data_IF_307461754230
#
_entry.id   IF_307461754230
#
_cell.length_a   1.000
_cell.length_b   1.000
_cell.length_c   1.000
_cell.angle_alpha   90.00
_cell.angle_beta   90.00
_cell.angle_gamma   90.00
#
_symmetry.space_group_name_H-M   'P 1'
#
loop_
_entity.id
_entity.type
_entity.pdbx_description
1 polymer ?
#
# COMPACT_ATOMS: atom_id res chain seq x y z
N UNK A 1 2.56 -22.28 -12.14
CA UNK A 1 1.87 -22.98 -11.84
C UNK A 1 1.06 -21.84 -11.37
N UNK A 2 -0.03 -21.65 -12.45
CA UNK A 2 -0.85 -20.61 -12.16
C UNK A 2 -1.68 -21.03 -11.23
N UNK A 3 -2.18 -19.98 -10.21
CA UNK A 3 -3.40 -20.69 -8.76
C UNK A 3 -4.54 -20.74 -9.82
N UNK A 4 -4.99 -21.07 -10.52
CA UNK A 4 -6.26 -21.31 -11.20
C UNK A 4 -7.28 -21.85 -10.54
N UNK A 5 -7.78 -21.00 -9.97
CA UNK A 5 -9.10 -21.66 -8.09
C UNK A 5 -10.11 -20.15 -7.73
N UNK A 6 -10.60 -19.43 -8.84
CA UNK A 6 -11.21 -18.79 -8.01
C UNK A 6 -12.38 -18.86 -9.21
N UNK A 7 -13.47 -19.18 -9.54
CA UNK A 7 -15.07 -19.54 -10.38
C UNK A 7 -15.57 -19.09 -9.78
N UNK A 8 -16.48 -17.54 -10.35
CA UNK A 8 -17.52 -16.67 -10.04
C UNK A 8 -18.28 -17.92 -9.87
N UNK A 9 -18.71 -17.93 -8.59
CA UNK A 9 -19.76 -18.22 -7.89
C UNK A 9 -20.50 -17.09 -6.88
N UNK A 10 -21.59 -16.55 -7.35
CA UNK A 10 -22.36 -15.49 -6.39
C UNK A 10 -22.42 -16.02 -4.92
N UNK A 11 -21.56 -16.62 -4.20
CA UNK A 11 -21.53 -17.17 -2.71
C UNK A 11 -20.46 -16.61 -2.18
N UNK A 12 -20.52 -15.40 -1.30
CA UNK A 12 -19.80 -15.24 -0.57
C UNK A 12 -18.88 -16.36 0.42
N UNK A 13 -17.81 -16.35 0.34
CA UNK A 13 -16.97 -17.64 0.91
C UNK A 13 -15.32 -16.60 0.89
N UNK A 14 -15.31 -15.64 1.38
CA UNK A 14 -13.70 -15.12 1.78
C UNK A 14 -12.39 -16.59 2.28
N UNK A 15 -11.96 -16.39 1.06
CA UNK A 15 -10.61 -17.57 0.63
C UNK A 15 -9.61 -16.81 1.74
N UNK A 16 -8.72 -17.11 1.88
CA UNK A 16 -7.70 -16.70 2.78
C UNK A 16 -6.28 -17.52 2.24
N UNK A 17 -5.52 -16.75 1.11
CA UNK A 17 -4.61 -17.34 0.46
C UNK A 17 -2.96 -16.96 1.59
N UNK A 18 -2.41 -18.26 1.54
CA UNK A 18 -1.44 -18.65 2.32
C UNK A 18 -0.45 -19.07 1.76
N UNK A 19 0.93 -18.07 1.98
CA UNK A 19 1.95 -18.78 1.20
C UNK A 19 3.41 -19.05 2.29
N UNK A 20 3.38 -20.26 2.20
CA UNK A 20 4.22 -20.61 2.80
C UNK A 20 4.92 -21.75 2.91
N UNK A 21 6.49 -22.56 3.11
CA UNK A 21 7.51 -23.32 2.53
C UNK A 21 6.39 -24.54 1.84
N UNK A 22 5.37 -25.29 2.84
CA UNK A 22 4.28 -26.21 2.13
C UNK A 22 3.56 -26.06 1.35
N UNK A 23 3.24 -24.99 0.59
CA UNK A 23 2.44 -24.28 -0.17
C UNK A 23 3.00 -23.15 -1.16
N UNK A 24 3.86 -24.06 -1.39
CA UNK A 24 4.75 -23.48 -2.95
C UNK A 24 6.01 -22.26 -2.36
N UNK A 25 6.08 -22.01 -1.30
CA UNK A 25 7.29 -21.12 -0.89
C UNK A 25 8.45 -21.05 -1.12
N UNK A 26 8.73 -22.32 -1.50
CA UNK A 26 10.66 -23.06 -1.68
C UNK A 26 10.78 -23.01 -3.24
N UNK A 27 9.26 -22.23 -4.15
CA UNK A 27 9.41 -22.17 -5.71
C UNK A 27 10.56 -20.77 -5.83
N UNK A 28 10.92 -21.19 -7.38
CA UNK A 28 11.32 -19.63 -7.85
C UNK A 28 10.33 -18.15 -7.91
N UNK A 29 9.19 -18.41 -7.98
CA UNK A 29 8.42 -17.44 -8.04
C UNK A 29 6.83 -18.22 -8.05
N UNK A 30 6.19 -17.47 -7.51
CA UNK A 30 4.64 -17.31 -7.12
C UNK A 30 3.60 -16.07 -7.88
N UNK A 31 2.59 -16.56 -8.86
CA UNK A 31 2.35 -15.26 -9.61
C UNK A 31 0.39 -15.67 -8.93
N UNK A 32 -0.01 -15.01 -8.77
CA UNK A 32 -1.50 -14.72 -8.03
C UNK A 32 -2.12 -13.37 -8.76
N UNK A 33 -2.64 -13.80 -10.32
CA UNK A 33 -3.18 -13.41 -10.85
C UNK A 33 -4.84 -12.83 -11.22
N UNK A 34 -5.43 -12.06 -11.53
CA UNK A 34 -6.98 -11.80 -11.83
C UNK A 34 -6.90 -12.42 -13.01
N UNK A 35 -7.71 -13.39 -13.71
CA UNK A 35 -7.92 -13.32 -15.11
C UNK A 35 -6.56 -14.82 -15.47
N UNK A 36 -7.01 -15.76 -15.03
CA UNK A 36 -7.02 -17.03 -15.34
C UNK A 36 -7.10 -18.10 -16.59
N UNK A 37 -8.12 -16.73 -17.48
CA UNK A 37 -8.81 -17.31 -18.75
C UNK A 37 -8.32 -16.06 -19.84
N UNK A 38 -7.63 -15.14 -19.68
CA UNK A 38 -7.49 -14.13 -20.15
C UNK A 38 -8.56 -13.61 -21.07
N UNK A 39 -9.57 -12.67 -19.96
CA UNK A 39 -11.08 -12.05 -20.78
C UNK A 39 -10.51 -11.11 -20.44
N UNK A 40 -9.46 -10.39 -19.89
CA UNK A 40 -9.08 -8.63 -19.31
C UNK A 40 -9.97 -8.50 -18.02
N UNK A 41 -10.77 -9.48 -17.36
CA UNK A 41 -11.81 -9.05 -15.89
C UNK A 41 -10.49 -9.01 -15.15
N UNK A 42 -10.76 -8.59 -14.64
CA UNK A 42 -10.06 -8.41 -13.14
C UNK A 42 -11.10 -9.05 -11.78
N UNK A 43 -10.48 -9.75 -11.41
CA UNK A 43 -10.48 -11.00 -10.37
C UNK A 43 -10.96 -10.13 -8.57
N UNK A 44 -12.05 -10.52 -7.82
CA UNK A 44 -12.35 -9.77 -6.87
C UNK A 44 -12.04 -10.16 -6.10
N UNK A 45 -11.95 -10.41 -5.11
CA UNK A 45 -10.75 -10.86 -3.63
C UNK A 45 -11.74 -10.24 -2.78
N UNK A 46 -13.12 -10.58 -1.61
CA UNK A 46 -13.34 -10.58 -0.87
C UNK A 46 -13.02 -11.10 0.38
N UNK A 47 -12.70 -10.79 1.64
CA UNK A 47 -12.50 -11.59 2.63
C UNK A 47 -14.14 -12.32 3.29
N UNK A 48 -13.84 -12.66 4.22
CA UNK A 48 -15.49 -13.46 4.47
C UNK A 48 -16.19 -12.26 5.98
N UNK A 49 -16.67 -12.80 6.91
CA UNK A 49 -17.70 -11.87 7.45
C UNK A 49 -16.94 -10.92 8.41
N UNK A 50 -17.64 -9.53 8.29
CA UNK A 50 -16.64 -7.91 8.69
C UNK A 50 -16.55 -8.36 10.00
N UNK A 51 -16.93 -9.34 10.59
CA UNK A 51 -16.94 -10.15 12.59
C UNK A 51 -15.41 -10.60 12.44
N UNK A 52 -14.51 -10.96 11.22
CA UNK A 52 -13.45 -11.93 11.49
C UNK A 52 -11.93 -10.85 11.63
N UNK A 53 -12.44 -10.64 12.30
CA UNK A 53 -10.72 -10.08 13.36
C UNK A 53 -9.85 -9.03 12.59
N UNK A 54 -9.58 -8.01 13.59
CA UNK A 54 -8.29 -7.06 13.53
C UNK A 54 -7.49 -8.01 13.42
N UNK A 55 -6.28 -8.00 12.21
CA UNK A 55 -5.16 -8.75 11.90
C UNK A 55 -5.47 -10.15 11.12
N UNK A 56 -6.55 -10.22 10.09
CA UNK A 56 -6.82 -11.12 9.33
C UNK A 56 -5.82 -10.53 7.79
N UNK A 57 -5.47 -11.11 7.11
CA UNK A 57 -5.06 -10.80 5.33
C UNK A 57 -5.90 -11.49 4.57
N UNK A 58 -5.99 -11.20 3.77
CA UNK A 58 -6.87 -12.02 2.20
C UNK A 58 -5.68 -12.74 2.12
N UNK A 59 -3.73 -12.47 1.86
CA UNK A 59 -2.91 -12.70 1.54
C UNK A 59 -2.34 -13.02 2.12
N UNK A 60 -1.27 -13.80 2.89
CA UNK A 60 -0.09 -14.05 3.88
C UNK A 60 0.65 -14.41 3.40
N UNK A 61 2.10 -13.95 2.99
CA UNK A 61 3.46 -14.52 2.96
C UNK A 61 4.39 -14.63 4.38
N UNK A 62 4.50 -16.17 4.33
CA UNK A 62 5.24 -16.24 5.60
C UNK A 62 6.90 -16.30 5.26
N UNK A 63 7.12 -15.86 6.63
CA UNK A 63 8.57 -15.64 7.31
C UNK A 63 9.36 -16.53 6.33
N UNK A 64 9.19 -17.89 6.31
CA UNK A 64 10.16 -19.25 5.69
C UNK A 64 9.71 -18.81 4.44
N UNK A 65 9.08 -17.93 3.01
CA UNK A 65 9.01 -18.05 1.73
C UNK A 65 9.98 -17.46 1.05
N UNK A 66 10.68 -17.97 0.33
CA UNK A 66 12.14 -17.75 -0.29
C UNK A 66 11.94 -17.32 -2.27
N UNK A 67 10.85 -17.53 -2.10
CA UNK A 67 10.26 -17.22 -3.91
C UNK A 67 9.90 -15.53 -4.27
N UNK A 68 10.29 -15.38 -5.53
CA UNK A 68 9.46 -13.78 -6.29
C UNK A 68 7.80 -14.10 -5.86
N UNK A 69 7.46 -12.87 -5.37
CA UNK A 69 5.44 -13.13 -5.31
C UNK A 69 5.48 -11.97 -6.16
N UNK A 70 4.39 -12.39 -6.87
CA UNK A 70 3.52 -11.04 -8.49
C UNK A 70 2.25 -11.22 -7.51
N UNK A 71 1.84 -10.28 -7.83
CA UNK A 71 -0.06 -9.80 -7.22
C UNK A 71 -0.25 -9.18 -8.19
N UNK A 72 -0.68 -9.66 -9.39
CA UNK A 72 -1.00 -8.69 -10.62
C UNK A 72 -2.40 -8.87 -10.73
N UNK A 73 -3.31 -7.50 -11.65
CA UNK A 73 -4.70 -7.27 -12.01
C UNK A 73 -5.83 -7.98 -11.27
N UNK A 74 -5.66 -7.72 -9.74
CA UNK A 74 -7.06 -8.38 -8.86
C UNK A 74 -7.40 -6.70 -8.39
N UNK A 75 -9.10 -7.16 -7.98
CA UNK A 75 -9.27 -6.32 -7.37
C UNK A 75 -9.60 -6.58 -5.79
N UNK A 76 -9.43 -5.65 -4.63
CA UNK A 76 -9.38 -6.81 -3.44
C UNK A 76 -10.25 -5.39 -2.57
N UNK A 77 -11.92 -5.75 -2.18
CA UNK A 77 -12.60 -4.83 -1.86
C UNK A 77 -12.37 -5.37 -0.40
N UNK A 78 -13.43 -4.70 0.55
CA UNK A 78 -14.08 -4.11 1.92
C UNK A 78 -13.35 -5.42 2.87
N UNK A 79 -12.62 -4.87 3.70
CA UNK A 79 -11.76 -6.12 4.51
C UNK A 79 -12.00 -5.14 5.36
N UNK A 80 -12.11 -5.55 7.09
CA UNK A 80 -12.08 -4.71 8.20
C UNK A 80 -10.70 -5.10 8.78
N UNK A 81 -9.61 -6.42 8.36
CA UNK A 81 -8.56 -6.72 8.41
C UNK A 81 -8.07 -6.02 7.41
N UNK A 82 -6.46 -6.81 6.83
CA UNK A 82 -5.36 -6.68 5.91
C UNK A 82 -5.74 -6.93 4.61
N UNK A 83 -5.31 -6.33 3.36
CA UNK A 83 -5.73 -6.85 2.27
C UNK A 83 -4.12 -7.76 2.18
N UNK A 84 -2.67 -7.61 2.40
CA UNK A 84 -1.84 -8.33 2.14
C UNK A 84 -0.86 -8.42 3.28
N UNK A 85 -0.23 -9.26 3.73
CA UNK A 85 0.56 -9.03 4.89
C UNK A 85 1.89 -10.43 4.19
N UNK A 86 2.52 -9.03 4.09
CA UNK A 86 4.14 -10.14 4.22
C UNK A 86 5.03 -9.88 5.26
N UNK A 87 6.25 -11.32 5.20
CA UNK A 87 6.94 -11.60 6.25
C UNK A 87 8.38 -12.66 5.64
N UNK A 88 8.26 -12.27 4.61
CA UNK A 88 8.83 -12.90 3.79
C UNK A 88 8.93 -13.09 2.09
N UNK A 89 9.55 -13.80 1.09
CA UNK A 89 9.66 -13.97 0.07
C UNK A 89 11.33 -12.95 -0.18
N UNK A 90 11.48 -13.15 -1.99
CA UNK A 90 12.62 -12.56 -2.31
C UNK A 90 12.36 -11.30 -2.46
N UNK A 91 11.70 -11.18 -3.41
CA UNK A 91 10.92 -9.37 -4.12
C UNK A 91 9.20 -10.02 -4.09
N UNK A 92 8.89 -8.79 -3.72
CA UNK A 92 7.01 -8.54 -3.73
C UNK A 92 6.45 -7.85 -4.74
N UNK A 93 6.04 -7.67 -5.49
CA UNK A 93 5.43 -7.13 -6.66
C UNK A 93 4.00 -7.14 -6.82
N UNK A 94 3.42 -5.79 -6.82
CA UNK A 94 1.94 -5.74 -6.52
C UNK A 94 1.81 -4.64 -7.90
N UNK A 95 0.87 -5.34 -9.26
CA UNK A 95 0.57 -4.69 -10.90
C UNK A 95 -0.84 -4.75 -10.83
N UNK A 96 -1.19 -3.32 -11.41
CA UNK A 96 -2.42 -3.09 -11.48
C UNK A 96 -3.44 -4.05 -10.84
N UNK A 97 -3.15 -3.33 -9.24
CA UNK A 97 -4.17 -4.17 -8.41
C UNK A 97 -5.22 -2.61 -7.71
N UNK A 98 -6.33 -3.04 -7.60
CA UNK A 98 -7.28 -2.17 -6.60
C UNK A 98 -7.55 -2.49 -5.57
N UNK A 99 -6.80 -1.87 -4.12
CA UNK A 99 -7.60 -2.20 -3.00
C UNK A 99 -8.92 -0.85 -2.75
N UNK A 100 -9.88 -1.69 -2.46
CA UNK A 100 -10.89 -0.45 -2.37
C UNK A 100 -11.13 -0.71 -0.69
N UNK A 101 -11.88 0.06 0.18
CA UNK A 101 -11.86 0.15 1.60
C UNK A 101 -11.15 0.62 2.93
N UNK A 102 -11.44 -0.07 3.79
CA UNK A 102 -10.47 0.09 5.09
C UNK A 102 -8.94 -0.76 5.17
N UNK A 103 -8.44 -1.40 4.34
CA UNK A 103 -7.54 -2.72 4.48
C UNK A 103 -6.46 -1.91 4.01
N UNK A 104 -5.48 -2.94 4.63
CA UNK A 104 -3.95 -2.59 5.17
C UNK A 104 -3.34 -2.94 4.53
N UNK A 105 -2.07 -2.83 3.65
CA UNK A 105 -0.98 -3.93 3.23
C UNK A 105 0.21 -3.35 4.69
N UNK A 106 0.57 -4.69 4.76
CA UNK A 106 1.92 -4.70 5.71
C UNK A 106 2.88 -5.41 5.37
N UNK A 107 4.21 -4.85 5.26
CA UNK A 107 5.04 -5.48 4.74
C UNK A 107 6.38 -4.92 5.96
N UNK A 108 6.62 -6.26 6.33
CA UNK A 108 7.57 -6.56 6.98
C UNK A 108 8.61 -7.39 6.77
N UNK A 109 9.03 -7.26 5.82
CA UNK A 109 10.16 -8.25 5.26
C UNK A 109 11.67 -7.52 4.63
N UNK A 110 12.53 -7.78 4.63
CA UNK A 110 13.81 -6.95 4.40
C UNK A 110 13.84 -7.05 3.29
N UNK A 111 13.32 -7.42 1.84
CA UNK A 111 13.47 -7.49 0.81
C UNK A 111 12.17 -6.01 0.40
N UNK A 112 12.36 -5.89 -0.95
CA UNK A 112 11.76 -4.91 -1.80
C UNK A 112 10.43 -5.22 -2.12
N UNK A 113 9.58 -4.43 -1.52
CA UNK A 113 7.95 -4.23 -1.94
C UNK A 113 7.73 -3.45 -3.07
N UNK A 114 7.60 -3.88 -4.63
CA UNK A 114 7.10 -2.99 -5.31
C UNK A 114 5.83 -2.87 -5.69
N UNK A 115 5.29 -1.68 -6.03
CA UNK A 115 3.75 -1.70 -6.38
C UNK A 115 3.71 -0.34 -7.80
N UNK A 116 3.04 -1.18 -8.73
CA UNK A 116 3.10 -0.07 -10.29
C UNK A 116 1.36 0.26 -10.08
N UNK A 117 1.51 1.22 -10.64
CA UNK A 117 0.02 1.22 -11.41
C UNK A 117 -1.26 0.76 -10.64
N UNK A 118 -0.90 0.87 -9.43
CA UNK A 118 -2.14 0.42 -8.55
C UNK A 118 -2.75 1.31 -7.66
N UNK A 119 -4.12 1.19 -7.66
CA UNK A 119 -5.17 1.85 -7.07
C UNK A 119 -5.53 1.53 -5.43
N UNK A 120 -5.70 2.94 -4.51
CA UNK A 120 -6.05 2.09 -3.25
C UNK A 120 -6.83 3.48 -2.96
N UNK A 121 -8.08 3.10 -2.48
CA UNK A 121 -9.60 3.98 -2.52
C UNK A 121 -9.95 3.41 -0.93
N UNK A 122 -10.19 4.39 -0.24
CA UNK A 122 -10.93 4.53 1.04
C UNK A 122 -12.57 4.38 1.41
N UNK A 123 -12.97 4.29 2.03
CA UNK A 123 -14.65 4.51 1.62
C UNK A 123 -14.86 5.82 2.08
N UNK A 124 -15.80 6.40 1.50
CA UNK A 124 -16.18 7.92 1.66
C UNK A 124 -17.01 7.79 3.05
N UNK A 125 -16.55 9.49 3.51
CA UNK A 125 -16.72 10.09 4.81
C UNK A 125 -17.13 9.07 6.31
N UNK A 126 -16.15 10.01 7.24
CA UNK A 126 -16.13 10.18 8.33
C UNK A 126 -15.78 8.79 9.31
N UNK A 127 -15.79 8.19 8.35
CA UNK A 127 -14.46 6.71 9.04
C UNK A 127 -12.81 6.49 9.37
N UNK A 128 -12.44 7.12 10.10
CA UNK A 128 -11.05 7.35 10.08
C UNK A 128 -10.19 5.47 9.94
N UNK A 129 -9.90 5.39 8.56
CA UNK A 129 -9.09 4.01 8.48
C UNK A 129 -7.43 3.89 8.70
N UNK A 130 -7.30 2.87 8.75
CA UNK A 130 -5.49 2.40 8.88
C UNK A 130 -5.44 2.64 7.68
N UNK A 131 -3.52 3.01 7.24
CA UNK A 131 -2.74 3.19 6.79
C UNK A 131 -2.91 2.01 5.50
N UNK A 132 -3.01 2.95 3.56
CA UNK A 132 -3.06 1.47 2.71
C UNK A 132 -2.04 1.18 2.79
N UNK A 133 -0.96 1.58 2.94
CA UNK A 133 0.68 0.60 2.80
C UNK A 133 1.34 1.20 4.12
N UNK A 134 1.67 0.23 5.60
CA UNK A 134 2.94 -0.01 6.36
C UNK A 134 3.54 -0.53 6.10
N UNK A 135 5.17 -0.44 5.98
CA UNK A 135 6.11 -0.84 5.91
C UNK A 135 7.03 -0.37 7.33
N UNK A 136 7.09 -1.86 7.67
CA UNK A 136 8.47 -1.96 8.88
C UNK A 136 9.90 -2.30 8.82
N UNK A 137 9.93 -2.86 7.65
CA UNK A 137 11.62 -3.58 6.82
C UNK A 137 11.61 -3.10 5.62
N UNK A 138 12.97 -3.12 4.97
CA UNK A 138 13.21 -3.31 3.46
C UNK A 138 13.20 -2.02 3.09
N UNK A 139 12.58 -2.10 1.44
CA UNK A 139 12.27 -1.03 1.10
C UNK A 139 10.69 -1.07 0.57
N UNK A 140 10.17 0.00 0.10
CA UNK A 140 9.78 0.49 -0.61
C UNK A 140 9.61 1.12 -1.91
N UNK A 141 8.73 0.74 -2.83
CA UNK A 141 9.18 1.67 -4.27
C UNK A 141 7.57 1.71 -4.84
N UNK A 142 7.65 2.44 -5.16
CA UNK A 142 5.68 2.89 -5.79
C UNK A 142 5.70 3.86 -6.63
N UNK A 143 5.42 3.14 -7.97
CA UNK A 143 5.14 4.02 -9.26
C UNK A 143 3.74 3.97 -9.91
N UNK A 144 3.47 5.37 -10.29
CA UNK A 144 2.37 5.79 -11.25
C UNK A 144 1.13 4.81 -10.53
N UNK A 145 1.14 4.81 -8.78
CA UNK A 145 -0.15 4.58 -8.30
C UNK A 145 -0.94 5.79 -7.62
N UNK A 146 -2.27 5.17 -7.61
CA UNK A 146 -3.10 6.72 -6.99
C UNK A 146 -3.71 6.39 -5.64
N UNK A 147 -3.32 7.13 -4.56
CA UNK A 147 -3.96 7.01 -3.30
C UNK A 147 -5.40 7.81 -2.94
N UNK A 148 -6.61 7.61 -3.07
CA UNK A 148 -7.58 8.16 -2.60
C UNK A 148 -8.76 8.01 -1.68
N UNK A 149 -9.26 8.90 -1.43
CA UNK A 149 -10.25 8.95 -0.33
C UNK A 149 -10.08 8.71 1.35
N UNK A 150 -8.72 8.47 1.18
CA UNK A 150 -8.99 8.10 2.99
C UNK A 150 -8.83 9.31 3.62
N UNK A 151 -9.05 8.97 5.24
CA UNK A 151 -9.66 9.61 6.37
C UNK A 151 -8.25 8.75 7.08
N UNK A 152 -7.81 9.91 7.88
CA UNK A 152 -6.22 9.09 8.30
C UNK A 152 -6.43 9.78 9.76
N UNK A 153 -6.06 9.31 11.01
CA UNK A 153 -6.37 10.50 12.58
C UNK A 153 -5.13 9.60 13.13
N UNK A 154 -4.31 10.29 14.06
CA UNK A 154 -3.15 9.58 15.14
C UNK A 154 -1.90 9.52 14.59
N UNK A 155 -0.82 8.89 15.63
CA UNK A 155 0.66 8.95 14.76
C UNK A 155 0.56 8.16 14.24
N UNK A 156 1.74 7.82 13.46
CA UNK A 156 2.09 6.41 12.53
C UNK A 156 0.46 5.89 11.38
N UNK A 157 0.18 7.04 10.84
CA UNK A 157 -0.90 6.71 10.11
C UNK A 157 -0.99 7.31 8.85
N UNK A 158 -1.30 7.29 7.43
CA UNK A 158 -1.55 7.63 6.60
C UNK A 158 -1.49 6.62 5.53
N UNK A 159 -1.75 7.58 4.37
CA UNK A 159 -1.58 6.60 3.20
C UNK A 159 -0.34 5.36 2.60
N UNK A 160 0.49 5.86 3.33
CA UNK A 160 2.01 5.06 3.11
C UNK A 160 3.20 5.70 4.50
N UNK A 161 3.08 4.70 5.04
CA UNK A 161 3.64 4.73 6.74
C UNK A 161 5.39 4.15 6.27
N UNK A 162 6.19 4.34 6.80
CA UNK A 162 7.30 3.50 6.76
C UNK A 162 8.15 3.73 8.35
N UNK A 163 7.67 2.91 8.75
CA UNK A 163 8.58 2.38 10.01
C UNK A 163 9.91 1.65 10.64
N UNK A 164 10.22 1.48 11.66
CA UNK A 164 11.07 0.62 12.57
C UNK A 164 12.49 0.99 11.96
N UNK A 165 12.24 -0.14 10.85
CA UNK A 165 13.86 -0.85 10.24
C UNK A 165 13.76 -0.85 8.33
N UNK A 166 12.68 -0.09 8.15
CA UNK A 166 12.26 0.55 7.06
C UNK A 166 13.64 1.28 6.67
N UNK A 167 14.48 1.20 5.26
CA UNK A 167 15.46 1.51 4.91
C UNK A 167 15.25 2.82 3.95
N UNK A 168 13.94 2.69 2.75
CA UNK A 168 14.19 3.76 2.04
C UNK A 168 12.44 3.74 1.35
N UNK A 169 12.23 4.85 1.14
CA UNK A 169 10.87 5.03 0.65
C UNK A 169 10.86 5.60 -0.78
N UNK A 170 10.08 5.11 -1.86
CA UNK A 170 10.78 5.72 -3.41
C UNK A 170 9.35 5.97 -3.99
N UNK A 171 8.68 7.31 -3.77
CA UNK A 171 7.63 6.95 -4.88
C UNK A 171 7.84 8.18 -6.17
N UNK A 172 7.41 7.38 -7.36
CA UNK A 172 7.51 8.18 -8.76
C UNK A 172 6.03 8.31 -9.14
N UNK A 173 5.87 9.42 -9.54
CA UNK A 173 4.47 9.68 -10.72
C UNK A 173 3.13 9.34 -10.00
N UNK A 174 3.13 9.48 -9.04
CA UNK A 174 1.82 8.84 -8.02
C UNK A 174 1.23 9.68 -7.83
N UNK A 175 -0.20 9.69 -7.70
CA UNK A 175 -1.36 10.67 -6.84
C UNK A 175 -2.02 10.13 -5.79
N UNK A 176 -2.30 11.64 -4.62
CA UNK A 176 -2.63 11.29 -3.62
C UNK A 176 -4.08 12.40 -3.72
N UNK A 177 -4.80 11.58 -3.69
CA UNK A 177 -6.11 12.74 -4.31
C UNK A 177 -7.28 12.99 -3.31
N UNK A 178 -7.80 14.30 -2.65
CA UNK A 178 -8.75 14.39 -1.71
C UNK A 178 -8.75 12.95 -0.66
N UNK A 179 -7.57 12.59 -0.02
CA UNK A 179 -7.00 12.44 1.42
C UNK A 179 -7.35 13.36 2.24
N UNK A 180 -7.44 12.91 3.63
CA UNK A 180 -7.95 13.42 4.56
C UNK A 180 -7.09 13.42 5.73
N UNK A 181 -5.86 13.39 5.85
CA UNK A 181 -5.05 14.01 6.82
C UNK A 181 -5.61 14.25 7.49
N UNK A 182 -5.94 14.39 8.88
CA UNK A 182 -6.15 14.57 9.93
C UNK A 182 -4.79 15.02 11.23
N UNK A 183 -5.08 15.26 12.63
CA UNK A 183 -4.26 15.78 13.69
C UNK A 183 -3.51 14.24 13.44
N UNK A 184 -1.81 14.65 13.23
CA UNK A 184 -1.00 13.95 14.06
C UNK A 184 -0.76 12.98 12.29
N UNK A 185 -1.06 12.45 11.52
CA UNK A 185 -1.56 11.93 9.96
C UNK A 185 -0.51 12.45 9.34
N UNK A 186 -0.04 11.95 8.15
CA UNK A 186 0.33 12.16 6.91
C UNK A 186 -0.30 11.44 5.67
N UNK A 187 -0.08 12.31 4.61
CA UNK A 187 -0.01 11.27 3.63
C UNK A 187 0.93 10.30 3.52
N UNK A 188 2.31 10.66 3.19
CA UNK A 188 3.14 10.20 3.11
C UNK A 188 3.92 10.23 4.65
N UNK A 189 3.78 8.88 5.70
CA UNK A 189 4.64 9.25 6.96
C UNK A 189 5.91 8.51 7.33
N UNK A 190 6.72 8.91 7.12
CA UNK A 190 8.41 7.99 7.40
C UNK A 190 8.89 8.13 8.80
N UNK A 191 8.76 7.37 9.49
CA UNK A 191 9.21 7.17 11.31
C UNK A 191 10.23 6.37 11.43
N UNK A 192 11.22 5.75 10.56
CA UNK A 192 12.06 4.99 10.39
C UNK A 192 13.43 5.61 10.74
N UNK A 193 13.89 5.88 11.89
CA UNK A 193 15.39 6.00 12.16
C UNK A 193 16.09 5.31 10.94
N UNK A 194 15.81 4.24 10.80
CA UNK A 194 16.74 3.56 9.35
C UNK A 194 16.60 4.04 8.43
N UNK A 195 15.67 4.75 8.14
CA UNK A 195 15.06 5.67 6.48
C UNK A 195 16.71 6.41 6.14
N UNK A 196 17.23 5.76 5.34
CA UNK A 196 18.79 6.57 4.71
C UNK A 196 17.44 7.17 3.29
N UNK A 197 16.70 7.08 3.01
CA UNK A 197 16.23 7.72 1.78
C UNK A 197 14.63 7.99 1.50
N UNK A 198 14.31 9.08 1.63
CA UNK A 198 12.78 9.71 1.11
C UNK A 198 13.11 10.27 -0.66
N UNK A 199 12.43 9.62 -1.50
CA UNK A 199 12.51 10.11 -2.81
C UNK A 199 11.13 10.65 -3.24
N UNK A 200 10.48 11.64 -3.88
CA UNK A 200 9.18 11.76 -4.02
C UNK A 200 9.37 12.44 -5.55
N UNK A 201 9.13 12.39 -6.66
CA UNK A 201 9.71 12.30 -8.03
C UNK A 201 8.26 12.41 -8.79
N UNK A 202 8.11 13.58 -10.22
CA UNK A 202 7.88 12.81 -11.58
C UNK A 202 8.50 11.46 -12.15
N UNK A 203 7.63 11.15 -13.22
CA UNK A 203 8.05 10.62 -13.64
C UNK A 203 8.25 11.43 -15.21
N UNK A 204 8.74 10.85 -16.04
CA UNK A 204 8.71 12.25 -17.37
C UNK A 204 7.34 12.76 -18.32
N UNK A 205 6.89 11.45 -17.65
CA UNK A 205 5.35 11.34 -18.87
C UNK A 205 3.78 12.22 -17.49
N UNK A 206 4.65 12.18 -16.50
CA UNK A 206 3.53 12.19 -15.09
C UNK A 206 4.17 12.85 -14.31
N UNK A 207 4.21 13.87 -12.79
CA UNK A 207 3.79 14.80 -11.77
C UNK A 207 3.40 13.61 -10.80
N UNK A 208 4.11 13.69 -9.87
CA UNK A 208 3.03 13.17 -8.66
C UNK A 208 2.27 14.76 -7.79
N UNK A 209 1.27 14.34 -7.95
CA UNK A 209 0.12 14.73 -7.26
C UNK A 209 -0.29 14.77 -4.84
N UNK A 210 -0.08 15.37 -4.59
CA UNK A 210 -0.91 15.41 -3.89
C UNK A 210 -1.92 16.80 -4.05
N UNK A 211 -3.02 16.34 -3.32
CA UNK A 211 -4.34 17.13 -3.40
C UNK A 211 -5.05 16.54 -2.09
N UNK A 212 -5.55 17.78 -1.44
CA UNK A 212 -6.45 17.39 -0.01
C UNK A 212 -7.72 18.22 -0.13
N UNK A 213 -8.83 17.47 0.76
CA UNK A 213 -9.96 17.96 0.91
C UNK A 213 -9.66 19.35 1.61
N UNK A 214 -10.38 20.60 1.61
CA UNK A 214 -10.32 21.44 2.56
C UNK A 214 -9.64 21.29 3.73
N UNK A 215 -8.43 21.51 3.62
CA UNK A 215 -7.75 21.99 4.68
C UNK A 215 -7.72 23.09 5.57
N UNK A 216 -8.67 23.63 5.86
CA UNK A 216 -9.25 25.38 6.41
C UNK A 216 -8.46 25.22 7.91
N UNK A 217 -8.20 24.19 8.57
CA UNK A 217 -7.46 23.92 10.24
C UNK A 217 -6.21 24.11 9.90
N UNK A 218 -5.33 25.36 10.67
CA UNK A 218 -3.85 24.73 10.92
C UNK A 218 -3.35 23.90 11.45
N UNK A 219 -4.11 23.14 12.38
CA UNK A 219 -3.79 21.97 13.04
C UNK A 219 -4.06 20.81 12.24
N UNK A 220 -4.57 20.65 10.92
CA UNK A 220 -5.27 19.68 10.41
C UNK A 220 -3.33 19.07 9.39
N UNK A 221 -3.21 17.16 9.40
CA UNK A 221 -2.68 17.44 8.99
C UNK A 221 -1.63 17.25 7.92
N UNK A 222 -0.25 16.66 7.82
CA UNK A 222 0.64 17.10 6.56
C UNK A 222 0.32 16.24 5.19
N UNK A 223 0.94 16.50 4.00
CA UNK A 223 1.00 15.44 3.02
C UNK A 223 1.97 14.69 2.92
N UNK A 224 3.32 15.46 3.69
CA UNK A 224 4.60 14.20 3.95
C UNK A 224 5.06 14.94 5.63
N UNK A 225 5.18 13.80 6.07
CA UNK A 225 6.40 14.00 7.44
C UNK A 225 7.55 13.03 7.88
N UNK A 226 8.29 13.50 7.33
CA UNK A 226 9.80 12.25 7.22
C UNK A 226 10.68 12.69 8.63
N UNK A 227 11.60 11.30 9.19
CA UNK A 227 12.92 11.68 9.53
C UNK A 227 13.98 11.11 8.98
N UNK A 228 13.57 10.90 7.22
CA UNK A 228 14.70 9.99 6.80
C UNK A 228 16.15 10.79 6.91
N UNK A 229 17.21 10.10 6.78
CA UNK A 229 18.33 10.93 6.59
C UNK A 229 18.62 11.72 5.77
N UNK A 230 18.16 11.51 4.26
CA UNK A 230 17.93 12.22 3.42
C UNK A 230 16.54 12.34 2.83
N UNK A 231 15.62 13.47 2.32
CA UNK A 231 14.67 13.74 1.58
C UNK A 231 15.00 14.22 0.34
N UNK A 232 14.93 13.46 -1.00
CA UNK A 232 14.78 14.45 -1.97
C UNK A 232 13.48 14.33 -3.04
N UNK A 233 12.78 15.34 -2.88
CA UNK A 233 11.45 15.86 -3.56
C UNK A 233 11.52 17.52 -4.55
N UNK A 234 11.69 16.65 -5.53
CA UNK A 234 11.82 17.85 -6.77
C UNK A 234 10.32 18.43 -6.74
N UNK A 235 10.60 20.09 -6.84
CA UNK A 235 9.36 20.80 -7.12
C UNK A 235 8.67 20.89 -7.96
N UNK A 236 9.31 20.67 -8.74
CA UNK A 236 8.64 20.43 -10.60
C UNK A 236 7.78 19.83 -10.73
N UNK A 237 7.94 18.35 -9.71
CA UNK A 237 7.03 17.18 -9.63
C UNK A 237 6.20 17.32 -9.17
N UNK A 238 5.53 18.43 -8.65
CA UNK A 238 4.09 18.55 -8.44
C UNK A 238 3.28 20.17 -8.82
N UNK A 239 1.86 19.70 -8.54
CA UNK A 239 0.90 21.08 -9.00
C UNK A 239 0.32 21.48 -7.71
N UNK A 240 -0.08 20.88 -6.89
CA UNK A 240 -0.59 21.30 -5.62
C UNK A 240 -0.33 20.89 -4.19
N UNK A 241 0.87 21.31 -3.65
CA UNK A 241 1.57 20.51 -3.11
C UNK A 241 1.76 21.79 -1.97
N UNK A 242 1.58 21.88 -0.66
CA UNK A 242 2.41 22.98 0.17
C UNK A 242 3.63 21.92 1.39
N UNK A 243 4.62 22.18 1.01
CA UNK A 243 5.78 21.70 1.98
C UNK A 243 6.10 22.59 3.32
N UNK A 244 6.26 22.35 4.61
CA UNK A 244 6.24 22.87 5.89
C UNK A 244 7.37 22.11 6.85
N UNK A 245 8.69 22.73 6.17
CA UNK A 245 9.82 22.64 6.80
C UNK A 245 9.83 22.66 8.07
N UNK A 246 9.94 21.85 8.98
CA UNK A 246 9.81 22.66 10.19
C UNK A 246 11.45 22.08 11.29
N UNK A 247 12.01 22.93 10.69
CA UNK A 247 13.50 23.50 11.49
C UNK A 247 13.76 24.18 12.84
N UNK A 248 13.85 23.47 14.15
CA UNK A 248 13.87 24.01 15.26
C UNK A 248 12.42 23.55 16.09
#
# INVERSE_FOLDING_TARGET
CEFRGLREKEEEIGQQVIINSTQGGNRKGISITGDGEKRLKRVKLSGGSESEGKELFIINVGNDVKSDIIIENIEMVQWKGGFIKSEGGNSIALQDCIFSGSGTIVHHSVVKLEIASSEFKGEEQYIDIDSFITATKGIINIINSTFRQGSFYGQDIGCIVCSDNCSQCLIEGSEFIANKPQSNSASVSITSTQCILLSIKGLQSKRTIFSGLGINDSFSGNFVKSIAAKIDISFTDFTYATFIDREK
#
